data_IF_974423388868
#
_entry.id   IF_974423388868
#
_cell.length_a   1.000
_cell.length_b   1.000
_cell.length_c   1.000
_cell.angle_alpha   90.00
_cell.angle_beta   90.00
_cell.angle_gamma   90.00
#
_symmetry.space_group_name_H-M   'P 1'
#
loop_
_entity.id
_entity.type
_entity.pdbx_description
1 polymer ?
#
# COMPACT_ATOMS: atom_id res chain seq x y z
N UNK A 1 -2.99 -49.73 -44.90
CA UNK A 1 -2.90 -48.73 -43.27
C UNK A 1 -3.38 -47.27 -43.07
N UNK A 2 -4.29 -47.24 -42.72
CA UNK A 2 -4.99 -45.98 -42.60
C UNK A 2 -5.09 -45.67 -41.26
N UNK A 3 -5.02 -44.57 -40.73
CA UNK A 3 -4.98 -43.96 -39.13
C UNK A 3 -6.14 -43.50 -39.28
N UNK A 4 -7.36 -44.11 -37.98
CA UNK A 4 -8.15 -43.69 -37.79
C UNK A 4 -8.30 -42.76 -36.67
N UNK A 5 -8.42 -41.30 -36.92
CA UNK A 5 -8.66 -40.12 -36.05
C UNK A 5 -9.69 -40.58 -34.73
N UNK A 6 -9.10 -40.37 -33.45
CA UNK A 6 -9.66 -39.95 -32.83
C UNK A 6 -10.59 -38.98 -32.20
N UNK A 7 -12.06 -38.71 -32.03
CA UNK A 7 -12.81 -37.78 -31.52
C UNK A 7 -12.49 -36.89 -30.38
N UNK A 8 -11.67 -35.86 -30.39
CA UNK A 8 -11.56 -35.10 -29.18
C UNK A 8 -12.65 -34.48 -28.62
N UNK A 9 -13.05 -35.12 -27.59
CA UNK A 9 -14.65 -34.33 -26.88
C UNK A 9 -14.58 -32.52 -26.40
N UNK A 10 -15.45 -32.31 -27.01
CA UNK A 10 -15.91 -30.40 -26.66
C UNK A 10 -15.89 -30.77 -24.91
N UNK A 11 -14.29 -30.49 -24.79
CA UNK A 11 -14.23 -29.30 -23.34
C UNK A 11 -15.41 -28.35 -23.05
N UNK A 12 -15.90 -28.82 -21.54
CA UNK A 12 -16.92 -27.81 -21.05
C UNK A 12 -16.86 -26.58 -20.98
N UNK A 13 -17.40 -25.60 -21.76
CA UNK A 13 -17.17 -24.47 -21.73
C UNK A 13 -16.94 -23.80 -20.36
N UNK A 14 -15.62 -22.96 -19.89
CA UNK A 14 -15.58 -22.30 -18.85
C UNK A 14 -16.45 -21.21 -19.12
N UNK A 15 -17.02 -21.07 -18.37
CA UNK A 15 -18.32 -19.42 -17.79
C UNK A 15 -17.31 -18.45 -17.39
N UNK A 16 -16.88 -17.48 -18.33
CA UNK A 16 -15.86 -16.38 -17.81
C UNK A 16 -16.33 -15.90 -16.33
N UNK A 17 -15.83 -15.81 -15.44
CA UNK A 17 -16.30 -14.95 -14.57
C UNK A 17 -16.36 -13.48 -14.93
N UNK A 18 -17.44 -12.63 -14.94
CA UNK A 18 -17.52 -11.42 -15.35
C UNK A 18 -16.60 -10.65 -14.24
N UNK A 19 -15.09 -10.28 -15.71
CA UNK A 19 -13.82 -9.68 -15.15
C UNK A 19 -14.18 -8.33 -13.58
N UNK A 20 -13.48 -7.96 -13.01
CA UNK A 20 -13.57 -6.89 -12.36
C UNK A 20 -13.69 -5.62 -12.87
N UNK A 21 -14.65 -4.83 -13.21
CA UNK A 21 -15.01 -3.56 -13.88
C UNK A 21 -14.09 -2.81 -12.84
N UNK A 22 -12.86 -2.19 -14.04
CA UNK A 22 -11.57 -1.34 -13.40
C UNK A 22 -11.56 0.28 -14.38
N UNK A 23 -11.16 0.62 -14.16
CA UNK A 23 -10.67 2.09 -14.39
C UNK A 23 -9.51 1.55 -15.76
N UNK A 24 -9.71 1.44 -16.62
CA UNK A 24 -8.65 1.10 -17.95
C UNK A 24 -8.00 2.38 -19.04
N UNK A 25 -7.08 2.26 -19.63
CA UNK A 25 -6.69 3.07 -21.16
C UNK A 25 -6.79 2.40 -22.20
N UNK A 26 -8.15 2.37 -23.26
CA UNK A 26 -8.31 1.89 -24.45
C UNK A 26 -8.02 2.80 -25.37
N UNK A 27 -6.75 2.46 -26.38
CA UNK A 27 -6.13 3.37 -27.19
C UNK A 27 -6.27 4.46 -26.21
N UNK A 28 -6.80 5.65 -27.00
CA UNK A 28 -6.40 6.68 -26.40
C UNK A 28 -7.43 7.38 -25.55
N UNK A 29 -8.39 6.41 -25.07
CA UNK A 29 -9.96 6.74 -23.81
C UNK A 29 -9.30 6.42 -22.69
N UNK A 30 -9.56 6.96 -21.34
CA UNK A 30 -9.86 6.44 -20.29
C UNK A 30 -11.07 6.10 -20.20
N UNK A 31 -11.48 4.28 -20.26
CA UNK A 31 -12.68 3.85 -20.09
C UNK A 31 -13.25 3.21 -18.55
N UNK A 32 -14.28 2.88 -18.17
CA UNK A 32 -14.58 2.19 -17.15
C UNK A 32 -15.55 1.67 -17.61
N UNK A 33 -15.09 -0.04 -17.49
CA UNK A 33 -16.34 -1.15 -18.23
C UNK A 33 -16.41 -1.34 -19.87
N UNK A 34 -16.09 -0.14 -20.60
CA UNK A 34 -16.15 -0.29 -21.89
C UNK A 34 -16.79 1.28 -22.13
N UNK A 35 -16.96 2.25 -20.84
CA UNK A 35 -17.58 3.45 -20.78
C UNK A 35 -16.32 4.48 -21.16
N UNK A 36 -16.50 5.34 -21.88
CA UNK A 36 -15.45 6.64 -22.39
C UNK A 36 -15.87 7.96 -21.62
N UNK A 37 -14.83 7.72 -20.01
CA UNK A 37 -14.70 8.71 -19.24
C UNK A 37 -14.09 9.73 -19.63
N UNK A 38 -13.20 9.63 -20.70
CA UNK A 38 -12.07 10.74 -20.96
C UNK A 38 -11.45 10.44 -22.18
N UNK A 39 -11.23 11.27 -23.24
CA UNK A 39 -9.99 11.01 -24.15
C UNK A 39 -8.69 12.39 -24.31
N UNK A 40 -7.69 11.36 -24.77
CA UNK A 40 -6.56 12.27 -25.04
C UNK A 40 -7.02 13.85 -25.46
N UNK A 41 -6.86 14.25 -25.12
CA UNK A 41 -6.29 16.08 -26.03
C UNK A 41 -7.75 16.58 -25.52
N UNK A 42 -8.59 16.34 -25.17
CA UNK A 42 -10.26 16.60 -24.64
C UNK A 42 -10.99 16.23 -23.28
N UNK A 43 -9.45 15.92 -21.96
CA UNK A 43 -9.69 15.29 -20.75
C UNK A 43 -10.85 16.36 -19.97
N UNK A 44 -11.93 16.23 -20.08
CA UNK A 44 -12.90 17.34 -19.42
C UNK A 44 -12.90 16.56 -17.79
N UNK A 45 -12.22 16.97 -17.43
CA UNK A 45 -11.75 16.85 -15.85
C UNK A 45 -13.26 16.80 -14.95
N UNK A 46 -14.38 17.92 -14.87
CA UNK A 46 -15.52 17.69 -14.51
C UNK A 46 -16.27 16.82 -14.97
N UNK A 47 -16.71 16.91 -16.09
CA UNK A 47 -17.58 15.14 -16.79
C UNK A 47 -16.57 14.22 -16.25
N UNK A 48 -15.47 13.94 -16.00
CA UNK A 48 -14.69 12.55 -15.65
C UNK A 48 -15.20 12.44 -14.35
N UNK A 49 -14.96 13.53 -13.36
CA UNK A 49 -15.17 13.49 -12.01
C UNK A 49 -16.50 13.30 -11.23
N UNK A 50 -17.38 13.80 -12.57
CA UNK A 50 -19.17 13.23 -11.92
C UNK A 50 -19.08 11.86 -12.39
N UNK A 51 -18.67 11.55 -13.62
CA UNK A 51 -18.29 9.97 -14.22
C UNK A 51 -18.64 9.03 -13.05
N UNK A 52 -16.97 9.30 -12.77
CA UNK A 52 -17.04 8.78 -11.92
C UNK A 52 -17.03 8.69 -10.17
N UNK A 53 -17.20 9.37 -10.31
CA UNK A 53 -18.06 9.97 -8.45
C UNK A 53 -19.44 9.03 -8.86
N UNK A 54 -20.19 9.33 -9.71
CA UNK A 54 -21.40 8.33 -10.23
C UNK A 54 -21.36 6.93 -10.00
N UNK A 55 -20.51 6.14 -10.86
CA UNK A 55 -19.61 4.85 -10.69
C UNK A 55 -19.39 4.05 -9.08
N UNK A 56 -18.61 4.91 -8.37
CA UNK A 56 -18.06 4.98 -7.24
C UNK A 56 -19.31 4.83 -5.99
N UNK A 57 -19.88 5.94 -6.18
CA UNK A 57 -21.07 6.73 -5.21
C UNK A 57 -20.68 7.38 -4.41
N UNK A 58 -18.98 8.14 -4.47
CA UNK A 58 -18.77 8.83 -3.76
C UNK A 58 -17.75 10.31 -4.69
N UNK A 59 -17.56 10.64 -4.14
CA UNK A 59 -16.53 11.86 -4.85
C UNK A 59 -15.27 11.39 -4.78
N UNK A 60 -14.31 11.38 -5.95
CA UNK A 60 -12.76 11.54 -5.90
C UNK A 60 -12.11 12.28 -5.16
N UNK A 61 -11.25 11.95 -4.74
CA UNK A 61 -9.91 12.57 -3.98
C UNK A 61 -9.38 13.79 -5.08
N UNK A 62 -9.30 14.66 -5.31
CA UNK A 62 -8.29 15.85 -6.15
C UNK A 62 -7.16 15.13 -6.73
N UNK A 63 -5.94 14.01 -5.94
CA UNK A 63 -5.41 13.68 -6.37
C UNK A 63 -5.56 12.35 -7.23
N UNK A 64 -6.56 11.58 -7.31
CA UNK A 64 -6.79 10.73 -8.12
C UNK A 64 -7.25 11.21 -8.75
N UNK A 65 -7.67 12.31 -9.48
CA UNK A 65 -8.27 12.85 -10.65
C UNK A 65 -7.12 13.46 -11.30
N UNK A 66 -6.00 14.49 -10.18
CA UNK A 66 -4.83 14.66 -11.38
C UNK A 66 -3.92 13.69 -11.86
N UNK A 67 -4.41 12.52 -11.18
CA UNK A 67 -3.34 11.15 -11.37
C UNK A 67 -3.99 10.53 -12.77
N UNK A 68 -5.24 10.68 -12.85
CA UNK A 68 -6.43 9.98 -14.45
C UNK A 68 -5.61 10.97 -15.31
N UNK A 69 -5.45 12.69 -15.09
CA UNK A 69 -5.22 13.63 -16.13
C UNK A 69 -3.96 12.82 -16.34
N UNK A 70 -2.68 12.29 -15.61
CA UNK A 70 -1.43 12.47 -15.88
C UNK A 70 -1.31 11.25 -16.82
N UNK A 71 -2.47 10.47 -16.48
CA UNK A 71 -2.37 8.64 -17.14
C UNK A 71 -2.74 9.74 -18.36
N UNK A 72 -3.81 9.72 -19.04
CA UNK A 72 -4.48 10.34 -20.05
C UNK A 72 -3.58 11.13 -21.14
N UNK A 73 -2.72 11.82 -20.39
CA UNK A 73 -1.39 12.60 -20.85
C UNK A 73 -0.50 11.77 -21.79
N UNK A 74 0.21 11.15 -20.55
CA UNK A 74 1.31 10.17 -20.35
C UNK A 74 1.03 9.01 -21.34
N UNK A 75 -0.13 8.88 -21.96
CA UNK A 75 -0.72 7.96 -22.67
C UNK A 75 -0.66 8.41 -23.94
N UNK A 76 -1.12 9.75 -24.39
CA UNK A 76 -1.04 10.70 -25.54
C UNK A 76 0.00 10.81 -25.73
N UNK A 77 0.92 10.76 -24.89
CA UNK A 77 3.33 10.87 -25.58
C UNK A 77 3.84 9.77 -25.48
N UNK A 78 2.55 8.73 -25.78
CA UNK A 78 3.46 7.35 -25.91
C UNK A 78 4.33 6.71 -25.05
N UNK A 79 4.16 7.84 -23.77
CA UNK A 79 4.79 6.42 -22.53
C UNK A 79 3.97 5.98 -21.91
N UNK A 80 3.49 4.63 -22.40
CA UNK A 80 2.45 3.77 -21.77
C UNK A 80 2.80 3.51 -20.55
N UNK A 81 4.17 2.93 -20.06
CA UNK A 81 4.77 2.56 -18.81
C UNK A 81 4.01 3.28 -17.98
N UNK A 82 4.65 4.77 -17.81
CA UNK A 82 4.55 6.09 -16.99
C UNK A 82 2.46 6.49 -16.74
N UNK A 83 1.70 5.82 -18.15
CA UNK A 83 0.51 6.28 -18.08
C UNK A 83 0.08 5.25 -16.91
N UNK A 84 0.34 3.73 -17.06
CA UNK A 84 0.06 2.12 -16.59
C UNK A 84 0.19 2.72 -15.16
N UNK A 85 1.49 3.63 -14.14
CA UNK A 85 1.92 3.81 -13.34
C UNK A 85 0.83 5.51 -12.57
N UNK A 86 0.32 6.34 -13.56
CA UNK A 86 -0.65 7.02 -12.90
C UNK A 86 -1.84 6.84 -13.09
N UNK A 87 -2.70 5.48 -13.83
CA UNK A 87 -3.67 4.81 -13.26
C UNK A 87 -3.82 3.98 -12.13
N UNK A 88 -2.38 3.15 -12.03
CA UNK A 88 -2.52 2.85 -10.96
C UNK A 88 -2.42 3.86 -9.48
N UNK A 89 -1.85 4.84 -9.52
CA UNK A 89 -1.69 5.90 -8.75
C UNK A 89 -2.99 6.28 -8.21
N UNK A 90 -3.94 6.52 -8.68
CA UNK A 90 -5.32 6.86 -8.82
C UNK A 90 -6.10 6.11 -7.97
N UNK A 91 -5.63 4.90 -7.61
CA UNK A 91 -5.97 4.01 -6.30
C UNK A 91 -7.43 3.86 -6.46
N UNK A 92 -8.40 3.42 -7.46
CA UNK A 92 -9.50 3.22 -7.49
C UNK A 92 -9.49 1.65 -7.62
N UNK A 93 -10.38 1.68 -6.23
CA UNK A 93 -11.11 0.10 -6.20
C UNK A 93 -11.71 -0.55 -7.48
N UNK A 94 -11.75 -1.82 -7.46
CA UNK A 94 -13.00 -2.32 -8.39
C UNK A 94 -14.20 -1.92 -7.78
N UNK A 95 -15.03 -2.16 -8.94
CA UNK A 95 -16.23 -1.55 -8.78
C UNK A 95 -17.00 -2.75 -7.57
N UNK A 96 -17.61 -2.73 -6.73
CA UNK A 96 -18.16 -4.06 -6.09
C UNK A 96 -19.39 -4.12 -6.68
N UNK A 97 -20.12 -2.97 -7.40
CA UNK A 97 -21.44 -4.02 -7.96
C UNK A 97 -21.41 -2.86 -9.89
N UNK A 98 -20.82 -3.65 -10.95
CA UNK A 98 -20.34 -3.28 -11.77
C UNK A 98 -21.72 -2.70 -12.82
N UNK A 99 -22.35 -3.61 -12.67
CA UNK A 99 -24.13 -3.27 -13.89
C UNK A 99 -24.52 -2.38 -12.40
N UNK A 100 -24.95 -1.72 -11.55
CA UNK A 100 -25.57 -0.65 -10.74
C UNK A 100 -24.34 0.63 -10.98
N UNK A 101 -23.55 0.04 -10.95
CA UNK A 101 -22.25 1.00 -11.48
C UNK A 101 -22.25 1.88 -12.79
N UNK A 102 -22.60 0.99 -13.83
CA UNK A 102 -22.39 1.15 -15.10
C UNK A 102 -23.88 2.11 -15.62
N UNK A 103 -24.95 1.66 -14.63
CA UNK A 103 -26.09 1.97 -14.79
C UNK A 103 -26.06 3.49 -14.38
N UNK A 104 -25.87 3.82 -13.09
CA UNK A 104 -25.51 5.38 -12.57
C UNK A 104 -24.69 6.19 -13.53
N UNK A 105 -23.56 5.87 -14.11
CA UNK A 105 -22.74 5.92 -15.24
C UNK A 105 -23.36 6.85 -15.94
N UNK A 106 -23.91 5.90 -17.01
CA UNK A 106 -25.11 6.00 -18.10
C UNK A 106 -25.87 6.88 -17.54
N UNK A 107 -26.76 7.03 -16.74
CA UNK A 107 -27.55 7.85 -16.13
C UNK A 107 -27.15 9.46 -15.57
N UNK A 108 -25.72 9.46 -15.20
CA UNK A 108 -25.03 10.50 -14.68
C UNK A 108 -24.80 11.65 -16.58
N UNK A 109 -24.14 10.48 -17.26
CA UNK A 109 -23.73 10.83 -18.76
C UNK A 109 -25.33 12.02 -19.54
N UNK A 110 -26.48 10.83 -19.55
CA UNK A 110 -27.44 11.37 -19.80
C UNK A 110 -28.17 12.93 -19.12
N UNK A 111 -27.70 12.99 -18.09
CA UNK A 111 -28.06 14.12 -17.20
C UNK A 111 -27.44 15.38 -17.58
N UNK A 112 -25.69 15.16 -18.01
CA UNK A 112 -25.04 16.28 -18.58
C UNK A 112 -25.10 16.05 -19.97
N UNK A 113 -25.69 15.24 -20.72
CA UNK A 113 -26.41 15.66 -22.15
C UNK A 113 -27.63 16.49 -21.96
N UNK A 114 -28.52 16.25 -21.27
CA UNK A 114 -29.65 17.23 -20.84
C UNK A 114 -29.51 18.65 -19.99
N UNK A 115 -28.42 19.23 -19.62
CA UNK A 115 -27.54 20.32 -19.26
C UNK A 115 -27.18 20.28 -17.99
N UNK A 116 -27.58 18.96 -17.22
CA UNK A 116 -27.02 19.53 -15.86
C UNK A 116 -25.92 19.44 -15.56
N UNK A 117 -25.37 20.60 -15.18
CA UNK A 117 -23.76 20.48 -15.21
C UNK A 117 -23.32 19.52 -13.68
N UNK A 118 -22.08 18.91 -14.21
CA UNK A 118 -21.25 17.95 -13.65
C UNK A 118 -21.33 17.87 -12.19
N UNK A 119 -20.89 19.51 -11.79
CA UNK A 119 -20.77 19.85 -10.26
C UNK A 119 -21.77 19.08 -9.58
N UNK A 120 -23.23 19.56 -9.68
CA UNK A 120 -24.01 18.85 -9.57
C UNK A 120 -24.25 17.38 -8.99
N UNK A 121 -24.35 16.97 -10.26
CA UNK A 121 -23.99 15.34 -9.93
C UNK A 121 -23.38 15.49 -8.73
N UNK A 122 -21.81 15.96 -8.82
CA UNK A 122 -20.82 15.16 -7.89
C UNK A 122 -21.36 15.86 -6.14
N UNK A 123 -22.33 17.04 -6.24
CA UNK A 123 -22.98 17.89 -4.88
C UNK A 123 -24.08 16.62 -4.58
N UNK A 124 -24.49 15.94 -5.43
CA UNK A 124 -25.58 15.16 -4.97
C UNK A 124 -25.16 13.75 -4.26
N UNK A 125 -23.91 13.64 -4.75
CA UNK A 125 -23.60 12.20 -4.60
C UNK A 125 -22.39 12.45 -3.31
N UNK A 126 -21.95 13.93 -2.94
CA UNK A 126 -21.18 13.90 -1.45
C UNK A 126 -21.93 13.80 -0.72
N UNK A 127 -21.71 12.72 0.64
CA UNK A 127 -22.36 12.45 1.90
C UNK A 127 -23.37 14.16 2.58
N UNK A 128 -24.24 13.93 2.31
CA UNK A 128 -24.98 15.03 2.71
C UNK A 128 -24.70 15.15 4.15
N UNK A 129 -23.68 15.66 4.85
CA UNK A 129 -22.99 15.78 6.11
C UNK A 129 -24.55 16.01 6.81
N UNK A 130 -25.69 15.03 7.13
CA UNK A 130 -26.28 15.02 7.98
C UNK A 130 -26.04 15.13 9.54
N UNK A 131 -25.59 15.81 10.08
CA UNK A 131 -25.53 15.84 11.40
C UNK A 131 -24.28 15.58 12.43
N UNK A 132 -22.58 15.27 11.66
CA UNK A 132 -21.61 15.60 12.45
C UNK A 132 -21.48 17.35 12.79
N UNK A 133 -21.48 18.07 12.05
CA UNK A 133 -21.57 19.59 12.58
C UNK A 133 -22.49 19.61 13.83
N UNK A 134 -23.85 19.04 14.33
CA UNK A 134 -24.26 19.10 15.60
C UNK A 134 -23.84 18.06 16.35
N UNK A 135 -22.66 17.16 16.14
CA UNK A 135 -22.11 16.50 17.48
C UNK A 135 -20.78 17.33 18.13
N UNK A 136 -20.43 18.65 17.09
CA UNK A 136 -19.24 19.26 17.96
C UNK A 136 -19.68 20.61 18.48
N UNK A 137 -20.17 20.56 19.85
CA UNK A 137 -20.10 22.20 20.33
C UNK A 137 -18.89 22.10 21.26
N UNK A 138 -18.11 23.78 20.85
CA UNK A 138 -16.41 23.49 21.61
C UNK A 138 -17.33 24.04 23.63
N UNK A 139 -18.35 24.44 23.61
CA UNK A 139 -18.58 25.01 24.75
C UNK A 139 -19.15 23.76 25.81
N UNK A 140 -19.38 22.73 25.38
CA UNK A 140 -19.57 20.99 26.13
C UNK A 140 -18.44 21.02 26.97
N UNK A 141 -18.69 20.74 28.17
CA UNK A 141 -17.58 20.58 29.42
C UNK A 141 -16.75 19.24 29.04
N UNK A 142 -15.53 19.10 28.93
CA UNK A 142 -14.47 18.24 28.81
C UNK A 142 -14.28 17.99 30.24
N UNK A 143 -13.76 16.29 30.51
CA UNK A 143 -12.78 16.06 31.34
C UNK A 143 -11.41 17.13 31.62
N UNK A 144 -11.26 17.54 32.90
CA UNK A 144 -10.09 18.80 32.96
C UNK A 144 -8.86 17.34 33.31
N UNK A 145 -7.57 18.17 32.74
CA UNK A 145 -6.80 17.40 33.41
C UNK A 145 -6.25 17.06 34.31
N UNK A 146 -5.52 15.97 34.91
CA UNK A 146 -5.66 16.62 36.50
C UNK A 146 -6.29 14.89 37.53
N UNK A 147 -7.75 14.78 37.08
CA UNK A 147 -8.46 13.51 37.43
C UNK A 147 -8.12 12.52 37.53
N UNK A 148 -6.82 11.88 37.13
CA UNK A 148 -6.78 10.29 37.02
C UNK A 148 -7.69 9.45 35.50
N UNK A 149 -8.50 10.54 34.95
CA UNK A 149 -9.13 9.94 33.81
C UNK A 149 -8.39 10.47 32.41
N UNK A 150 -8.63 10.27 31.34
CA UNK A 150 -8.35 10.50 30.07
C UNK A 150 -8.20 11.81 29.99
N UNK A 151 -7.84 13.13 30.08
CA UNK A 151 -7.80 13.88 29.74
C UNK A 151 -9.18 14.56 28.04
N UNK A 152 -9.61 15.67 28.00
CA UNK A 152 -10.54 15.53 26.79
C UNK A 152 -11.66 14.56 26.23
N UNK A 153 -11.89 13.59 27.15
CA UNK A 153 -13.54 12.84 27.30
C UNK A 153 -14.08 14.01 27.40
N UNK A 154 -15.19 13.38 26.18
CA UNK A 154 -17.06 14.24 26.78
C UNK A 154 -17.39 13.68 27.93
N UNK A 155 -17.58 14.56 29.03
CA UNK A 155 -18.68 13.76 30.12
C UNK A 155 -19.83 13.90 29.53
N UNK A 156 -20.57 12.44 30.05
CA UNK A 156 -21.75 12.06 29.51
C UNK A 156 -22.43 13.19 30.47
N UNK A 157 -23.37 13.69 30.30
CA UNK A 157 -24.24 14.69 31.37
C UNK A 157 -25.35 13.78 32.06
N UNK A 158 -25.27 12.85 31.84
CA UNK A 158 -26.34 12.05 32.46
C UNK A 158 -25.97 11.34 33.66
N UNK A 159 -26.03 11.86 35.04
CA UNK A 159 -25.80 10.79 35.84
C UNK A 159 -26.41 11.73 37.57
N UNK A 160 -27.71 11.39 37.52
CA UNK A 160 -28.33 11.71 39.05
C UNK A 160 -28.46 10.15 39.10
N UNK A 161 -27.28 10.22 40.11
CA UNK A 161 -27.03 8.57 40.65
C UNK A 161 -28.51 7.54 41.26
N UNK A 162 -28.30 6.21 41.33
CA UNK A 162 -28.00 5.47 42.55
C UNK A 162 -26.92 4.42 42.59
N UNK A 163 -26.32 3.91 43.67
CA UNK A 163 -25.21 3.46 44.15
C UNK A 163 -26.34 1.77 44.28
N UNK A 164 -25.60 0.46 43.81
CA UNK A 164 -26.03 -0.45 44.51
C UNK A 164 -24.52 -1.26 44.22
N UNK A 165 -23.62 -1.42 45.51
CA UNK A 165 -22.33 -2.82 44.78
C UNK A 165 -22.95 -4.06 44.73
N UNK A 166 -22.56 -5.00 44.51
CA UNK A 166 -21.87 -6.42 44.76
C UNK A 166 -20.27 -6.59 44.28
N UNK A 167 -19.93 -7.14 45.45
CA UNK A 167 -18.36 -7.96 45.47
C UNK A 167 -18.82 -9.30 45.11
N UNK A 168 -17.97 -10.12 44.51
CA UNK A 168 -17.56 -11.35 44.01
C UNK A 168 -15.95 -11.44 43.76
N UNK A 169 -15.51 -12.38 44.82
CA UNK A 169 -14.24 -12.53 44.62
C UNK A 169 -14.11 -14.40 44.10
N UNK A 170 -12.99 -14.77 43.01
CA UNK A 170 -13.01 -15.93 42.83
C UNK A 170 -13.10 -16.43 41.33
N UNK A 171 -12.18 -16.72 40.78
CA UNK A 171 -11.59 -18.33 40.07
C UNK A 171 -10.73 -17.91 39.20
N UNK A 172 -9.34 -18.55 39.96
CA UNK A 172 -8.46 -19.48 38.71
C UNK A 172 -8.77 -20.39 37.61
N UNK A 173 -8.77 -20.73 36.53
CA UNK A 173 -7.88 -22.21 36.05
C UNK A 173 -6.52 -21.75 35.33
N UNK A 174 -5.14 -21.82 35.50
CA UNK A 174 -4.83 -23.45 34.96
C UNK A 174 -4.89 -23.98 33.77
N UNK A 175 -3.37 -24.14 33.21
CA UNK A 175 -3.10 -24.76 31.98
C UNK A 175 -3.70 -24.81 30.90
N UNK A 176 -2.67 -24.22 29.93
CA UNK A 176 -2.98 -24.46 28.62
C UNK A 176 -1.19 -24.44 27.93
N UNK A 177 -1.10 -26.42 27.78
CA UNK A 177 0.34 -26.56 27.28
C UNK A 177 0.80 -26.32 25.75
N UNK A 178 1.77 -26.61 26.02
CA UNK A 178 2.64 -25.79 24.32
C UNK A 178 2.49 -26.86 23.59
N UNK A 179 1.66 -25.78 22.52
CA UNK A 179 2.06 -26.80 21.01
C UNK A 179 3.10 -26.36 20.03
N UNK A 180 4.36 -27.32 19.84
CA UNK A 180 5.23 -26.60 18.51
C UNK A 180 4.83 -26.55 17.34
N UNK A 181 4.94 -24.97 16.87
CA UNK A 181 4.69 -25.21 15.59
C UNK A 181 5.26 -25.52 14.87
N UNK A 182 5.20 -26.84 13.73
CA UNK A 182 5.73 -27.30 12.53
C UNK A 182 6.63 -26.09 11.83
N UNK A 183 7.90 -26.85 11.09
CA UNK A 183 8.57 -25.63 10.65
C UNK A 183 8.05 -25.26 9.10
N UNK A 184 7.27 -24.18 8.76
CA UNK A 184 6.77 -24.05 7.11
C UNK A 184 7.92 -23.29 6.64
N UNK A 185 8.51 -24.46 5.68
CA UNK A 185 9.33 -23.68 5.09
C UNK A 185 9.33 -22.44 4.40
N UNK A 186 9.52 -21.22 4.47
CA UNK A 186 9.58 -20.29 3.21
C UNK A 186 9.83 -20.69 2.07
N UNK A 187 8.51 -20.49 0.90
CA UNK A 187 8.67 -20.52 -0.62
C UNK A 187 10.06 -19.73 -0.73
N UNK A 188 11.09 -20.50 -1.39
CA UNK A 188 12.23 -19.71 -2.15
C UNK A 188 11.72 -18.31 -2.88
N UNK A 189 12.42 -17.30 -2.95
CA UNK A 189 12.49 -15.92 -4.01
C UNK A 189 11.56 -16.52 -5.37
N UNK A 190 10.32 -15.91 -5.47
CA UNK A 190 9.50 -15.74 -6.55
C UNK A 190 10.31 -15.23 -7.48
N UNK A 191 11.43 -15.30 -8.25
CA UNK A 191 11.69 -14.65 -9.28
C UNK A 191 10.56 -14.24 -10.98
N UNK A 192 9.44 -14.91 -10.95
CA UNK A 192 8.58 -14.49 -11.23
C UNK A 192 8.49 -13.34 -12.32
N UNK A 193 8.34 -13.12 -13.24
CA UNK A 193 8.16 -11.66 -13.98
C UNK A 193 6.53 -10.61 -13.89
N UNK A 194 5.85 -11.51 -13.63
CA UNK A 194 4.49 -11.78 -12.90
C UNK A 194 4.09 -10.68 -11.73
N UNK A 195 4.37 -9.85 -11.68
CA UNK A 195 4.11 -8.60 -10.47
C UNK A 195 2.84 -8.87 -9.76
N UNK A 196 1.81 -9.33 -10.96
CA UNK A 196 0.35 -8.73 -10.97
C UNK A 196 0.10 -9.12 -9.13
N UNK A 197 0.62 -10.36 -8.85
CA UNK A 197 0.13 -11.48 -8.00
C UNK A 197 0.88 -10.48 -6.43
N UNK A 198 1.82 -9.49 -6.39
CA UNK A 198 1.69 -8.90 -5.13
C UNK A 198 0.66 -7.80 -4.93
N UNK A 199 0.04 -7.80 -6.05
CA UNK A 199 -1.27 -6.39 -6.19
C UNK A 199 -2.62 -7.58 -5.95
N UNK A 200 -2.70 -8.30 -5.47
CA UNK A 200 -4.04 -9.38 -5.27
C UNK A 200 -4.41 -9.07 -3.91
N UNK A 201 -5.12 -8.74 -3.82
CA UNK A 201 -5.69 -8.40 -2.36
C UNK A 201 -6.87 -9.42 -1.54
N UNK A 202 -6.08 -9.82 -0.43
CA UNK A 202 -6.92 -10.41 0.69
C UNK A 202 -8.06 -9.97 1.49
N UNK A 203 -9.38 -9.74 1.12
CA UNK A 203 -10.48 -9.98 2.09
C UNK A 203 -10.96 -8.58 3.26
N UNK A 204 -11.38 -7.92 2.80
CA UNK A 204 -12.04 -6.22 3.19
C UNK A 204 -12.73 -7.09 4.56
N UNK A 205 -12.93 -8.30 4.95
CA UNK A 205 -13.68 -8.38 6.17
C UNK A 205 -13.28 -8.50 7.51
N UNK A 206 -11.96 -8.13 8.04
CA UNK A 206 -11.37 -7.71 9.42
C UNK A 206 -10.96 -6.30 9.42
N UNK A 207 -11.49 -5.47 8.95
CA UNK A 207 -11.33 -3.61 9.09
C UNK A 207 -12.22 -3.43 9.90
N UNK A 208 -12.67 -4.04 10.88
CA UNK A 208 -13.67 -2.90 11.33
C UNK A 208 -13.52 -2.97 13.05
N UNK A 209 -12.26 -3.78 13.68
CA UNK A 209 -12.37 -4.02 15.05
C UNK A 209 -11.44 -3.03 15.50
N UNK A 210 -10.00 -2.06 15.61
CA UNK A 210 -8.82 -1.66 16.06
C UNK A 210 -8.86 -0.49 15.43
N UNK A 211 -9.30 0.20 17.19
CA UNK A 211 -9.11 1.81 17.43
C UNK A 211 -7.44 1.97 17.40
N UNK A 212 -5.92 2.41 17.04
CA UNK A 212 -4.73 2.71 17.83
C UNK A 212 -4.79 3.88 18.04
N UNK A 213 -4.07 4.76 18.98
CA UNK A 213 -4.03 5.59 19.38
C UNK A 213 -2.52 6.30 18.88
N UNK A 214 -2.35 7.44 18.38
CA UNK A 214 -1.15 8.27 17.60
C UNK A 214 -0.24 8.63 18.83
N UNK A 215 0.97 8.07 18.39
CA UNK A 215 2.30 8.38 19.24
C UNK A 215 3.17 9.35 18.36
N UNK A 216 3.76 10.06 19.42
CA UNK A 216 4.62 11.16 18.69
C UNK A 216 5.88 10.85 19.36
N UNK A 217 7.45 10.46 18.66
CA UNK A 217 8.09 10.53 18.89
C UNK A 217 9.24 11.30 18.28
N UNK A 218 10.47 11.96 18.46
CA UNK A 218 10.80 13.18 17.94
C UNK A 218 12.65 12.43 18.00
N UNK A 219 13.56 11.47 17.57
CA UNK A 219 14.49 10.85 17.28
C UNK A 219 14.49 9.75 16.39
N UNK A 220 15.38 8.72 15.76
CA UNK A 220 15.28 8.35 14.87
C UNK A 220 14.49 7.51 16.14
N UNK A 221 13.16 7.18 15.10
CA UNK A 221 11.91 6.65 16.46
C UNK A 221 12.37 5.27 16.46
N UNK A 222 12.14 5.04 18.13
CA UNK A 222 12.25 3.76 18.82
C UNK A 222 11.46 2.15 17.70
N UNK A 223 10.12 2.93 16.76
CA UNK A 223 10.20 2.25 15.34
C UNK A 223 10.67 1.86 14.43
N UNK A 224 11.84 2.84 14.06
CA UNK A 224 12.80 2.25 12.73
C UNK A 224 13.53 1.48 13.48
N UNK A 225 14.16 1.51 14.57
CA UNK A 225 14.99 0.68 15.26
C UNK A 225 14.52 -0.81 15.37
N UNK A 226 13.56 -0.47 15.94
CA UNK A 226 12.80 -1.67 16.41
C UNK A 226 12.43 -2.86 14.66
N UNK A 227 12.12 -1.76 13.49
CA UNK A 227 12.28 -2.02 12.28
C UNK A 227 13.35 -2.76 11.77
N UNK A 228 14.79 -2.33 11.85
CA UNK A 228 15.96 -2.97 11.82
C UNK A 228 16.41 -3.88 12.45
N UNK A 229 15.83 -4.01 13.92
CA UNK A 229 16.17 -5.11 15.61
C UNK A 229 14.81 -6.50 14.38
N UNK A 230 13.74 -5.97 13.68
CA UNK A 230 13.11 -7.14 13.19
C UNK A 230 13.98 -7.42 12.08
N UNK A 231 13.98 -6.92 10.90
CA UNK A 231 14.79 -7.28 9.84
C UNK A 231 15.98 -8.31 10.38
N UNK A 232 17.09 -7.61 11.29
CA UNK A 232 18.24 -8.25 11.34
C UNK A 232 17.87 -10.05 12.00
N UNK A 233 16.40 -10.19 12.53
CA UNK A 233 16.02 -11.38 13.15
C UNK A 233 15.21 -12.24 12.42
N UNK A 234 14.76 -11.69 11.33
CA UNK A 234 14.36 -12.20 9.48
C UNK A 234 15.28 -12.58 9.35
N UNK A 235 16.19 -12.24 8.88
CA UNK A 235 17.70 -12.54 8.25
C UNK A 235 18.09 -13.62 8.59
N UNK A 236 18.13 -13.59 10.19
CA UNK A 236 18.85 -14.61 10.69
C UNK A 236 18.08 -15.55 11.15
N UNK A 237 16.91 -15.96 11.23
CA UNK A 237 15.82 -16.76 10.84
C UNK A 237 16.11 -17.37 9.67
N UNK A 238 16.09 -17.07 8.40
CA UNK A 238 16.51 -17.47 7.07
C UNK A 238 17.99 -17.91 7.09
N UNK A 239 18.30 -17.95 7.71
CA UNK A 239 20.40 -18.59 8.01
C UNK A 239 21.19 -17.37 7.27
N UNK A 240 21.02 -16.28 7.08
CA UNK A 240 22.05 -15.68 6.98
C UNK A 240 22.78 -15.06 8.15
N UNK A 241 24.22 -14.88 7.96
CA UNK A 241 25.00 -14.31 8.85
C UNK A 241 24.62 -12.69 8.89
N UNK A 242 25.15 -11.60 10.09
CA UNK A 242 24.70 -10.79 10.05
C UNK A 242 26.42 -10.11 10.48
N UNK A 243 27.15 -10.10 9.62
CA UNK A 243 28.66 -9.40 10.14
C UNK A 243 28.75 -7.84 10.39
N UNK A 244 27.35 -6.85 9.86
CA UNK A 244 27.44 -6.04 11.24
C UNK A 244 26.04 -5.68 11.45
N UNK A 245 25.31 -5.13 12.20
CA UNK A 245 24.55 -5.30 12.89
C UNK A 245 23.97 -3.54 12.90
N UNK A 246 24.83 -3.29 12.69
CA UNK A 246 24.92 -1.76 12.82
C UNK A 246 25.08 -0.54 11.43
N UNK A 247 25.06 0.74 11.43
CA UNK A 247 24.81 0.89 10.61
C UNK A 247 26.21 1.47 9.62
N UNK A 248 25.96 0.89 8.38
CA UNK A 248 27.52 0.71 7.86
C UNK A 248 27.95 1.39 6.42
N UNK A 249 29.26 1.94 6.58
CA UNK A 249 29.09 2.88 5.47
C UNK A 249 30.04 1.99 4.42
N UNK A 250 30.04 1.80 3.15
CA UNK A 250 29.99 1.37 2.00
C UNK A 250 30.69 2.15 0.79
N UNK A 251 31.88 2.54 0.52
CA UNK A 251 32.42 3.07 -0.74
C UNK A 251 31.86 2.65 -1.76
N UNK A 252 31.31 3.37 -2.78
CA UNK A 252 30.85 2.86 -4.10
C UNK A 252 31.72 4.01 -4.96
N UNK A 253 32.36 3.41 -5.94
CA UNK A 253 33.41 4.04 -7.12
C UNK A 253 32.38 5.40 -7.88
N UNK A 254 32.64 6.55 -8.02
CA UNK A 254 31.96 7.41 -8.48
C UNK A 254 31.32 8.35 -7.67
N UNK A 255 31.07 7.83 -6.44
CA UNK A 255 30.27 8.78 -5.45
C UNK A 255 31.32 9.57 -4.28
N UNK A 256 31.55 10.77 -3.69
CA UNK A 256 32.07 11.69 -3.05
C UNK A 256 32.11 10.78 -1.47
N UNK A 257 30.31 10.46 -1.47
CA UNK A 257 30.62 10.19 0.06
C UNK A 257 29.61 8.37 -0.05
N UNK A 258 30.50 7.59 0.69
CA UNK A 258 29.79 6.34 1.41
C UNK A 258 27.88 6.46 1.33
N UNK A 259 27.70 5.17 1.24
CA UNK A 259 26.16 4.75 1.62
C UNK A 259 26.70 4.62 2.62
N UNK A 260 25.09 4.44 3.95
CA UNK A 260 25.33 4.13 5.11
C UNK A 260 23.93 3.01 4.71
N UNK A 261 23.55 1.84 5.40
CA UNK A 261 22.96 0.91 4.89
C UNK A 261 22.99 0.78 6.77
N UNK A 262 21.15 0.05 7.46
CA UNK A 262 20.97 0.01 8.55
C UNK A 262 22.04 -1.22 9.03
N UNK A 263 22.32 -2.47 8.07
CA UNK A 263 23.29 -3.33 8.94
C UNK A 263 23.51 -4.24 7.57
N UNK A 264 24.14 -4.90 6.99
CA UNK A 264 25.11 -5.93 6.67
C UNK A 264 24.96 -7.15 6.64
N UNK A 265 24.27 -8.12 5.92
CA UNK A 265 23.80 -9.40 5.88
C UNK A 265 24.66 -10.25 5.32
N UNK A 266 25.43 -11.58 4.99
CA UNK A 266 25.84 -12.28 4.40
C UNK A 266 25.22 -13.68 4.02
N UNK A 267 25.00 -14.36 2.88
CA UNK A 267 24.13 -15.45 2.46
C UNK A 267 25.60 -16.08 2.49
N UNK A 268 25.10 -17.34 3.13
CA UNK A 268 26.65 -18.60 3.36
C UNK A 268 26.62 -19.06 2.20
N UNK A 269 25.24 -19.35 1.56
CA UNK A 269 24.83 -20.30 0.43
C UNK A 269 25.59 -19.88 -0.71
N UNK A 270 25.42 -18.07 -1.18
CA UNK A 270 26.24 -18.04 -2.32
C UNK A 270 27.13 -17.19 -2.61
N UNK A 271 27.69 -17.13 -0.49
CA UNK A 271 28.66 -15.68 -0.89
C UNK A 271 28.55 -14.29 -0.75
N UNK A 272 26.88 -14.26 -1.03
CA UNK A 272 26.82 -12.54 -1.43
C UNK A 272 26.75 -12.16 -0.38
N UNK A 273 27.31 -10.80 -0.14
CA UNK A 273 27.03 -9.89 0.88
C UNK A 273 26.01 -8.69 0.68
N UNK A 274 24.85 -8.77 1.52
CA UNK A 274 23.58 -7.85 1.10
C UNK A 274 23.91 -5.94 2.27
N UNK A 275 23.87 -4.93 1.26
CA UNK A 275 23.51 -4.20 2.33
C UNK A 275 22.28 -3.23 2.45
N UNK A 276 21.52 -3.50 3.31
CA UNK A 276 20.38 -3.64 3.96
C UNK A 276 19.91 -2.25 4.57
N UNK A 277 18.97 -1.58 3.78
CA UNK A 277 17.91 -0.58 4.36
C UNK A 277 16.96 -0.82 4.97
N UNK A 278 16.64 -0.34 5.84
CA UNK A 278 15.16 -0.28 6.40
C UNK A 278 14.37 1.10 6.16
N UNK A 279 13.21 1.27 5.49
CA UNK A 279 12.30 1.97 5.95
C UNK A 279 10.52 1.66 6.70
N UNK A 280 10.72 2.49 8.22
CA UNK A 280 9.37 2.28 8.59
C UNK A 280 8.98 3.57 8.63
N UNK A 281 7.09 3.48 8.74
CA UNK A 281 6.25 4.20 8.32
C UNK A 281 5.14 4.12 9.78
N UNK A 282 4.38 5.03 9.82
CA UNK A 282 3.20 4.79 10.85
C UNK A 282 1.82 4.99 10.41
N UNK A 283 2.43 5.37 9.04
CA UNK A 283 1.23 5.40 7.32
C UNK A 283 1.44 4.46 6.60
N UNK A 284 0.55 4.48 5.59
CA UNK A 284 0.38 3.85 4.11
C UNK A 284 1.78 4.24 3.60
N UNK A 285 2.62 5.28 3.84
CA UNK A 285 3.63 6.01 2.70
C UNK A 285 4.51 5.93 3.03
N UNK A 286 5.79 5.10 2.19
CA UNK A 286 7.32 5.70 2.02
C UNK A 286 7.81 5.89 1.27
N UNK A 287 8.87 6.68 1.57
CA UNK A 287 9.87 7.47 1.11
C UNK A 287 11.14 6.77 0.76
N UNK A 288 11.41 7.63 -0.38
CA UNK A 288 13.04 6.70 -1.04
C UNK A 288 14.28 8.46 -1.06
N UNK A 289 15.26 8.04 -0.38
CA UNK A 289 16.36 9.53 -0.66
C UNK A 289 16.36 9.25 -2.64
N UNK A 290 16.58 10.21 -3.20
CA UNK A 290 16.80 9.98 -4.27
C UNK A 290 18.73 9.66 -4.63
N UNK A 291 19.38 10.33 -3.35
CA UNK A 291 20.27 10.12 -3.79
C UNK A 291 21.08 8.59 -2.98
N UNK A 292 20.32 8.25 -2.26
CA UNK A 292 20.53 6.84 -1.60
C UNK A 292 20.00 6.04 -2.60
N UNK A 293 19.10 6.39 -3.69
CA UNK A 293 18.41 5.48 -4.62
C UNK A 293 19.95 5.35 -5.48
N UNK A 294 20.08 6.31 -6.18
CA UNK A 294 21.29 6.24 -7.27
C UNK A 294 22.42 5.70 -6.41
N UNK A 295 22.96 5.77 -5.65
CA UNK A 295 24.03 4.81 -5.02
C UNK A 295 23.73 3.78 -5.05
N UNK A 296 22.01 2.85 -4.67
CA UNK A 296 22.03 1.52 -4.46
C UNK A 296 22.19 1.07 -5.90
N UNK A 297 21.90 1.79 -7.11
CA UNK A 297 21.47 1.25 -8.67
C UNK A 297 23.03 1.19 -8.85
N UNK A 298 23.67 2.27 -8.35
CA UNK A 298 25.03 2.25 -8.96
C UNK A 298 25.97 1.09 -8.39
N UNK A 299 25.72 0.92 -7.07
CA UNK A 299 26.43 0.02 -6.33
C UNK A 299 26.08 -1.72 -7.50
N UNK A 300 24.62 -1.88 -7.28
CA UNK A 300 24.47 -2.90 -8.15
C UNK A 300 24.80 -3.40 -9.65
N UNK A 301 25.06 -2.13 -10.52
CA UNK A 301 25.61 -2.13 -11.28
C UNK A 301 27.17 -2.34 -11.57
N UNK A 302 27.82 -1.81 -10.86
CA UNK A 302 29.27 -2.07 -10.92
C UNK A 302 29.87 -2.77 -10.02
N UNK A 303 28.88 -3.95 -9.53
CA UNK A 303 29.25 -5.23 -9.09
C UNK A 303 29.32 -5.12 -7.45
N UNK A 304 29.67 -3.88 -7.00
CA UNK A 304 29.60 -3.96 -4.63
C UNK A 304 30.04 -2.59 -5.12
N UNK A 305 30.62 -2.63 -3.79
CA UNK A 305 31.15 -1.52 -3.04
C UNK A 305 32.01 -1.90 -1.70
N UNK A 306 32.82 -1.52 -1.29
CA UNK A 306 33.83 -1.85 -0.07
C UNK A 306 33.31 -1.45 1.23
N UNK A 307 33.13 -2.16 1.99
CA UNK A 307 32.80 -1.85 3.13
C UNK A 307 33.69 -1.91 4.37
N UNK A 308 34.30 -1.12 4.84
CA UNK A 308 35.97 -1.39 5.88
C UNK A 308 35.05 -2.06 7.29
N UNK A 309 33.99 -1.76 7.62
CA UNK A 309 33.69 -2.56 9.03
C UNK A 309 33.79 -3.98 8.91
N UNK A 310 33.41 -4.19 7.61
CA UNK A 310 33.49 -6.22 7.69
C UNK A 310 34.43 -6.14 6.30
N UNK A 311 34.97 -5.85 5.65
CA UNK A 311 36.39 -5.69 4.93
C UNK A 311 35.85 -6.41 4.19
N UNK A 312 34.91 -6.67 3.39
CA UNK A 312 34.34 -7.48 2.19
C UNK A 312 33.47 -6.36 1.70
N UNK A 313 33.08 -6.13 -0.13
CA UNK A 313 32.54 -5.91 -0.92
C UNK A 313 31.11 -6.57 -0.62
N UNK A 314 29.74 -5.19 -0.40
CA UNK A 314 28.81 -5.62 -0.51
C UNK A 314 28.42 -5.14 -2.05
N UNK A 315 27.48 -6.26 -2.81
CA UNK A 315 27.44 -6.46 -3.76
C UNK A 315 25.99 -6.97 -4.19
N UNK A 316 25.10 -6.77 -3.26
CA UNK A 316 23.49 -6.68 -3.36
C UNK A 316 22.87 -5.44 -2.73
N UNK A 317 21.82 -4.98 -2.67
CA UNK A 317 21.37 -3.96 -2.08
C UNK A 317 19.89 -4.76 -1.64
N UNK A 318 19.65 -4.89 -0.49
CA UNK A 318 18.06 -5.15 -0.06
C UNK A 318 17.31 -4.22 0.46
N UNK A 319 15.96 -3.57 0.18
CA UNK A 319 14.71 -2.52 1.23
C UNK A 319 14.18 -3.55 1.93
N UNK A 320 13.90 -3.68 3.29
CA UNK A 320 13.28 -4.27 4.20
C UNK A 320 12.15 -3.20 4.72
N UNK A 321 10.97 -3.34 4.55
CA UNK A 321 9.75 -2.01 4.14
C UNK A 321 8.87 -2.57 5.90
N UNK A 322 8.65 -2.17 6.48
CA UNK A 322 8.18 -2.36 8.07
C UNK A 322 6.61 -1.14 7.77
N UNK A 323 5.79 -1.44 8.32
CA UNK A 323 4.26 -0.68 8.85
C UNK A 323 3.56 -1.14 9.94
N UNK A 324 3.23 -0.44 10.56
CA UNK A 324 2.76 -0.37 11.90
C UNK A 324 1.07 -0.35 11.61
N UNK A 325 0.11 -1.43 11.02
CA UNK A 325 -1.44 -0.93 11.29
C UNK A 325 -1.91 -0.63 9.69
N UNK A 326 -0.86 -0.60 8.03
CA UNK A 326 -1.09 -0.30 7.18
C UNK A 326 -1.77 -2.17 6.64
N UNK A 327 -2.61 -1.35 5.70
CA UNK A 327 -3.08 -2.59 4.92
C UNK A 327 -2.65 -2.39 3.59
N UNK A 328 -1.73 -1.73 3.12
CA UNK A 328 -1.06 -1.48 1.95
C UNK A 328 -0.03 -0.61 2.00
N UNK A 329 1.66 -0.95 1.08
CA UNK A 329 2.25 -0.08 0.97
C UNK A 329 2.00 1.25 0.04
N UNK A 330 1.91 2.49 0.53
CA UNK A 330 2.22 3.32 -1.02
C UNK A 330 3.66 4.18 -1.23
N UNK A 331 4.23 3.89 -2.00
CA UNK A 331 6.01 4.34 -1.84
C UNK A 331 5.05 6.11 -2.58
N UNK A 332 5.64 7.06 -1.83
CA UNK A 332 5.31 8.24 -2.66
C UNK A 332 6.30 8.70 -3.65
N UNK A 333 7.25 7.94 -3.92
CA UNK A 333 7.80 8.09 -4.87
C UNK A 333 8.37 7.31 -5.55
N UNK A 334 7.23 6.46 -6.32
CA UNK A 334 6.81 5.27 -7.14
C UNK A 334 8.14 5.41 -8.16
N UNK A 335 8.59 6.69 -8.96
CA UNK A 335 9.44 6.76 -9.60
C UNK A 335 11.08 5.89 -9.32
N UNK A 336 11.32 6.23 -8.04
CA UNK A 336 12.69 5.53 -7.17
C UNK A 336 12.44 3.96 -6.87
N UNK A 337 10.80 3.93 -6.40
CA UNK A 337 10.93 2.41 -6.45
C UNK A 337 11.26 1.88 -7.94
N UNK A 338 10.38 2.29 -8.76
CA UNK A 338 10.62 1.62 -10.32
C UNK A 338 11.99 1.62 -10.40
N UNK A 339 12.99 2.55 -10.37
CA UNK A 339 14.17 2.57 -10.10
C UNK A 339 15.04 1.43 -9.85
N UNK A 340 14.77 1.23 -8.59
CA UNK A 340 15.50 0.09 -7.90
C UNK A 340 14.48 -1.32 -8.53
N UNK A 341 13.52 -1.19 -8.54
CA UNK A 341 12.89 -2.97 -9.47
C UNK A 341 14.12 -2.76 -10.95
N UNK A 342 13.88 -1.86 -11.64
CA UNK A 342 14.52 -1.60 -12.36
C UNK A 342 15.88 -2.30 -12.47
N UNK A 343 17.01 -2.27 -11.69
CA UNK A 343 18.19 -2.50 -11.19
C UNK A 343 18.21 -4.18 -10.56
N UNK A 344 17.51 -4.20 -10.22
CA UNK A 344 16.56 -6.16 -9.89
C UNK A 344 17.28 -5.63 -8.20
N UNK A 345 17.13 -4.65 -7.81
CA UNK A 345 17.03 -4.59 -6.33
C UNK A 345 15.76 -4.75 -5.86
N UNK A 346 15.25 -5.88 -4.42
CA UNK A 346 14.25 -6.02 -4.44
C UNK A 346 13.98 -5.22 -2.54
N UNK A 347 12.95 -5.07 -3.00
CA UNK A 347 11.92 -4.19 -1.71
C UNK A 347 10.91 -5.31 -1.25
N UNK A 348 11.14 -5.43 -0.14
CA UNK A 348 9.98 -6.37 0.79
C UNK A 348 9.48 -5.91 1.47
N UNK A 349 8.34 -5.86 1.70
CA UNK A 349 6.99 -5.39 2.47
C UNK A 349 6.70 -6.77 3.35
N UNK A 350 6.94 -5.92 4.26
CA UNK A 350 6.42 -6.21 6.07
C UNK A 350 5.12 -5.83 7.25
N UNK A 351 4.50 -6.59 6.73
CA UNK A 351 3.12 -6.92 7.60
C UNK A 351 3.77 -6.41 8.99
N UNK A 352 3.77 -5.67 10.04
CA UNK A 352 3.92 -6.03 11.60
C UNK A 352 2.43 -7.05 11.73
N UNK A 353 2.56 -8.15 12.54
CA UNK A 353 1.16 -8.38 13.19
C UNK A 353 0.82 -7.32 13.85
#
# INVERSE_FOLDING_TARGET
MNPEAFPIADAPSLRRRPGAVTVSLDGEALTLGGFVIGKAGKFDEPRAAALLAAAYGAALSPSALAYLRGAVRKRREGEIPLALTYLALAGLPPLADPAAALERLSKSDALMEAGVAPSAIVAALAPRHVDLARAYNPDQPRVPAGNGEISGQWTSGDAGGATSGARREGATPAGQTAQTPAVQSTPAVDNSTDWTQYFSLIGAAQAAQRGGRPFNGRGPNDQHQNGVNQAIQDYRNAGFEIPSDSATNVTIDGFATPRVYDFVAHDPVTGVYFGVEVKTTMYDTIFFDRSQVEKDVALYQVGGGYAPAIKQSVTRVAYETYCTGCRFFNFRTIYLADRLYQAGIAITPHSRP
#
